data_IF_503205918429
#
_entry.id   IF_503205918429
#
_cell.length_a   1.000
_cell.length_b   1.000
_cell.length_c   1.000
_cell.angle_alpha   90.00
_cell.angle_beta   90.00
_cell.angle_gamma   90.00
#
_symmetry.space_group_name_H-M   'P 1'
#
loop_
_entity.id
_entity.type
_entity.pdbx_description
1 polymer ?
#
# COMPACT_ATOMS: atom_id res chain seq x y z
N UNK A 1 19.48 22.68 1.53
CA UNK A 1 18.31 23.36 0.97
C UNK A 1 16.98 22.24 0.64
N UNK A 2 16.04 22.24 1.21
CA UNK A 2 15.14 20.97 1.42
C UNK A 2 13.72 22.01 1.38
N UNK A 3 13.37 23.07 1.93
CA UNK A 3 12.18 23.51 2.40
C UNK A 3 10.97 24.06 0.95
N UNK A 4 12.34 24.10 -0.26
CA UNK A 4 11.32 24.16 -1.60
C UNK A 4 10.70 23.15 -2.09
N UNK A 5 11.41 21.95 -1.33
CA UNK A 5 11.37 20.92 -2.96
C UNK A 5 10.49 19.45 -2.05
N UNK A 6 10.23 19.71 -0.73
CA UNK A 6 9.51 18.71 0.35
C UNK A 6 8.66 19.37 0.87
N UNK A 7 7.54 18.90 1.40
CA UNK A 7 6.41 18.64 1.54
C UNK A 7 5.78 19.80 2.81
N UNK A 8 6.43 20.79 2.87
CA UNK A 8 6.35 21.50 3.93
C UNK A 8 5.20 22.22 3.64
N UNK A 9 4.76 21.81 2.63
CA UNK A 9 3.08 22.59 1.87
C UNK A 9 1.82 21.49 2.08
N UNK A 10 2.37 19.97 2.28
CA UNK A 10 1.63 19.05 1.88
C UNK A 10 0.46 18.99 3.29
N UNK A 11 -0.42 19.72 3.10
CA UNK A 11 -1.73 19.40 3.85
C UNK A 11 -2.75 18.47 3.75
N UNK A 12 -3.02 17.79 5.54
CA UNK A 12 -4.24 17.13 5.94
C UNK A 12 -3.67 15.62 4.88
N UNK A 13 -2.27 15.38 4.81
CA UNK A 13 -2.05 13.69 4.50
C UNK A 13 -2.35 13.07 5.61
N UNK A 14 -2.82 12.24 5.44
CA UNK A 14 -3.03 10.68 6.42
C UNK A 14 -1.99 9.52 6.99
N UNK A 15 -1.52 9.42 5.20
CA UNK A 15 -0.31 8.03 5.80
C UNK A 15 0.80 8.78 4.55
N UNK A 16 1.94 8.40 4.49
CA UNK A 16 2.74 8.62 3.45
C UNK A 16 4.16 8.11 3.61
N UNK A 17 4.97 7.34 2.54
CA UNK A 17 6.01 6.85 2.03
C UNK A 17 6.94 6.94 1.17
N UNK A 18 8.70 6.99 1.74
CA UNK A 18 9.25 7.35 0.69
C UNK A 18 9.32 6.38 -0.92
N UNK A 19 9.64 7.43 -1.24
CA UNK A 19 9.49 6.26 -3.08
C UNK A 19 11.36 6.59 -2.69
N UNK A 20 11.91 5.14 -2.93
CA UNK A 20 13.25 4.85 -2.98
C UNK A 20 13.99 3.82 -3.07
N UNK A 21 14.87 3.57 -3.65
CA UNK A 21 15.86 2.39 -3.84
C UNK A 21 15.29 1.38 -2.97
N UNK A 22 15.39 0.23 -2.86
CA UNK A 22 15.33 -0.95 -1.74
C UNK A 22 16.50 -1.26 -0.83
N UNK A 23 17.90 -0.52 -1.70
CA UNK A 23 18.74 -0.85 -0.48
C UNK A 23 18.99 0.92 0.04
N UNK A 24 18.47 1.80 -0.44
CA UNK A 24 18.88 2.93 0.20
C UNK A 24 19.53 3.31 1.83
N UNK A 25 18.59 2.38 2.49
CA UNK A 25 19.66 2.37 3.73
C UNK A 25 21.09 2.08 3.95
N UNK A 26 20.92 1.07 2.94
CA UNK A 26 23.05 0.79 2.47
C UNK A 26 23.35 1.19 2.00
N UNK A 27 22.87 2.27 0.71
CA UNK A 27 24.04 3.06 -0.08
C UNK A 27 23.53 4.36 0.17
N UNK A 28 22.74 4.73 1.41
CA UNK A 28 22.69 6.12 1.41
C UNK A 28 21.88 7.23 0.25
N UNK A 29 21.10 6.61 -0.31
CA UNK A 29 20.29 7.02 -1.68
C UNK A 29 19.47 7.65 -1.38
N UNK A 30 19.23 8.79 -1.37
CA UNK A 30 18.42 10.27 -1.19
C UNK A 30 17.18 9.60 -1.98
N UNK A 31 15.81 9.94 -1.28
CA UNK A 31 14.39 9.68 -1.70
C UNK A 31 14.25 10.31 -3.29
N UNK A 32 13.70 9.80 -4.21
CA UNK A 32 13.23 10.33 -5.23
C UNK A 32 11.81 10.66 -5.50
N UNK A 33 11.14 10.44 -4.40
CA UNK A 33 9.86 11.16 -4.49
C UNK A 33 8.98 10.59 -3.21
N UNK A 34 7.60 10.68 -3.11
CA UNK A 34 7.03 10.69 -2.18
C UNK A 34 5.44 10.21 -2.48
N UNK A 35 4.92 8.79 -2.10
CA UNK A 35 3.58 8.46 -2.09
C UNK A 35 2.84 8.66 -0.49
N UNK A 36 1.71 9.39 -0.89
CA UNK A 36 0.98 10.03 0.35
C UNK A 36 -0.74 9.83 -0.51
N UNK A 37 -1.56 9.86 1.03
CA UNK A 37 -2.57 9.60 0.91
C UNK A 37 -3.31 11.09 1.45
N UNK A 38 -4.49 11.97 0.86
CA UNK A 38 -4.86 13.03 1.28
C UNK A 38 -6.05 12.61 2.10
N UNK A 39 -6.94 13.96 2.51
CA UNK A 39 -8.00 13.63 3.47
C UNK A 39 -8.57 14.87 2.68
N UNK A 40 -10.10 14.55 2.70
CA UNK A 40 -10.74 15.41 2.28
C UNK A 40 -11.91 16.32 3.59
N UNK A 41 -12.11 17.12 3.77
CA UNK A 41 -12.89 18.40 4.77
C UNK A 41 -13.43 17.21 5.62
N UNK A 42 -14.19 16.26 5.68
CA UNK A 42 -14.29 15.01 6.62
C UNK A 42 -13.29 14.65 7.09
N UNK A 43 -11.69 14.56 6.51
CA UNK A 43 -10.44 14.11 7.57
C UNK A 43 -10.81 12.43 6.69
N UNK A 44 -11.22 12.06 5.56
CA UNK A 44 -11.30 10.97 5.26
C UNK A 44 -10.25 11.09 4.32
N UNK A 45 -9.39 10.11 4.26
CA UNK A 45 -8.39 9.93 2.71
C UNK A 45 -8.99 9.26 1.84
N UNK A 46 -9.23 10.15 0.59
CA UNK A 46 -9.94 9.74 -0.59
C UNK A 46 -8.82 9.81 -1.57
N UNK A 47 -7.80 9.92 -1.20
CA UNK A 47 -6.93 10.65 -2.75
C UNK A 47 -5.63 9.38 -2.23
N UNK A 48 -5.04 8.83 -3.55
CA UNK A 48 -3.15 8.58 -3.05
C UNK A 48 -2.45 8.77 -4.53
N UNK A 49 -1.25 9.94 -4.01
CA UNK A 49 -0.54 11.10 -4.85
C UNK A 49 0.27 10.45 -5.06
N UNK A 50 1.25 10.66 -6.15
CA UNK A 50 2.79 10.27 -5.61
C UNK A 50 3.39 11.88 -6.40
N UNK A 51 4.54 12.43 -5.72
CA UNK A 51 5.11 13.26 -5.82
C UNK A 51 6.55 13.35 -6.30
N UNK A 52 7.11 13.38 -7.41
CA UNK A 52 8.61 13.83 -7.47
C UNK A 52 9.33 14.32 -6.63
N UNK A 53 10.17 14.51 -5.81
CA UNK A 53 10.90 15.18 -5.58
C UNK A 53 11.89 15.65 -6.53
N UNK A 54 11.88 17.48 -6.11
CA UNK A 54 12.58 18.08 -6.93
C UNK A 54 11.84 19.04 -7.75
N UNK A 55 10.37 18.45 -8.36
CA UNK A 55 9.67 19.03 -9.23
C UNK A 55 8.80 20.15 -8.14
N UNK A 56 8.22 21.21 -8.87
CA UNK A 56 8.05 22.73 -8.23
C UNK A 56 6.80 22.47 -7.47
N UNK A 57 6.35 22.90 -6.40
CA UNK A 57 5.27 22.38 -5.46
C UNK A 57 4.21 23.99 -5.25
N UNK A 58 3.67 24.14 -6.57
CA UNK A 58 2.87 25.19 -6.50
C UNK A 58 1.57 24.78 -5.57
N UNK A 59 1.42 24.55 -4.25
CA UNK A 59 0.61 23.75 -3.41
C UNK A 59 -0.45 24.59 -3.46
N UNK A 60 -1.99 24.27 -3.32
CA UNK A 60 -3.17 24.50 -2.90
C UNK A 60 -2.92 23.75 -1.50
N UNK A 61 -4.42 23.92 -0.71
CA UNK A 61 -4.85 23.61 0.04
C UNK A 61 -5.04 21.73 -0.38
N UNK A 62 -5.06 21.06 -1.23
CA UNK A 62 -6.07 19.65 -1.80
C UNK A 62 -4.85 19.28 -2.45
N UNK A 63 -3.93 20.05 -3.43
CA UNK A 63 -3.14 19.15 -4.17
C UNK A 63 -2.10 20.28 -5.33
N UNK A 64 -0.60 20.03 -5.18
CA UNK A 64 0.26 19.88 -6.03
C UNK A 64 -0.09 20.17 -7.18
N UNK A 65 -0.44 20.74 -8.43
CA UNK A 65 -1.08 21.07 -9.66
C UNK A 65 0.20 19.65 -10.55
N UNK A 66 1.23 19.28 -10.26
CA UNK A 66 2.21 18.56 -10.64
C UNK A 66 2.30 17.06 -9.88
N UNK A 67 1.39 16.77 -9.20
CA UNK A 67 1.51 15.42 -8.78
C UNK A 67 0.64 14.34 -9.20
N UNK A 68 1.13 13.30 -9.20
CA UNK A 68 0.44 12.29 -10.21
C UNK A 68 -0.71 11.56 -9.59
N UNK A 69 -1.53 11.76 -9.48
CA UNK A 69 -3.05 11.05 -9.23
C UNK A 69 -3.00 9.40 -9.71
N UNK A 70 -2.92 8.74 -8.18
CA UNK A 70 -2.55 7.52 -9.01
C UNK A 70 -4.39 6.35 -8.13
N UNK A 71 -4.57 6.91 -7.11
CA UNK A 71 -6.29 6.69 -7.24
C UNK A 71 -7.26 7.60 -6.12
N UNK A 72 -8.33 7.76 -6.42
CA UNK A 72 -9.33 8.16 -6.22
C UNK A 72 -10.83 7.54 -5.87
N UNK A 73 -10.79 7.61 -4.04
CA UNK A 73 -11.83 6.77 -3.76
C UNK A 73 -13.19 7.38 -4.15
N UNK A 74 -14.31 7.16 -4.74
CA UNK A 74 -15.45 8.10 -4.70
C UNK A 74 -16.64 7.78 -4.05
N UNK A 75 -16.29 6.13 -2.96
CA UNK A 75 -17.33 5.41 -2.48
C UNK A 75 -17.32 6.26 -0.67
N UNK A 76 -18.12 6.73 -0.11
CA UNK A 76 -18.36 7.07 0.91
C UNK A 76 -17.66 6.51 2.37
N UNK A 77 -18.39 5.14 1.77
CA UNK A 77 -17.43 4.41 2.99
C UNK A 77 -16.02 3.84 2.86
N UNK A 78 -15.53 3.92 1.88
CA UNK A 78 -14.09 3.88 1.56
C UNK A 78 -13.43 5.23 1.83
N UNK A 79 -12.02 4.23 2.87
CA UNK A 79 -10.84 4.78 2.79
C UNK A 79 -9.59 4.78 2.23
N UNK A 80 -8.48 5.37 1.83
CA UNK A 80 -7.35 5.13 1.17
C UNK A 80 -6.09 5.29 1.85
N UNK A 81 -5.17 4.16 1.48
CA UNK A 81 -4.10 4.29 2.77
C UNK A 81 -2.28 4.09 1.62
N UNK A 82 -1.69 4.40 2.38
CA UNK A 82 -0.44 3.90 1.53
C UNK A 82 0.86 3.51 2.30
N UNK A 83 1.27 2.41 2.30
CA UNK A 83 2.30 1.73 2.77
C UNK A 83 3.33 1.24 1.97
N UNK A 84 4.55 0.67 2.81
CA UNK A 84 5.83 0.11 1.99
C UNK A 84 5.82 -1.17 2.75
N UNK A 85 6.28 -2.16 2.04
CA UNK A 85 6.92 -3.31 1.89
C UNK A 85 7.72 -3.59 2.83
N UNK A 86 7.63 -4.92 4.00
CA UNK A 86 9.30 -4.81 4.31
C UNK A 86 10.27 -4.74 3.64
N UNK A 87 11.01 -5.39 2.81
CA UNK A 87 11.69 -5.49 2.15
C UNK A 87 12.21 -4.12 1.36
N UNK A 88 11.10 -3.18 1.10
CA UNK A 88 11.04 -1.80 0.70
C UNK A 88 10.83 -1.98 -1.30
N UNK A 89 10.60 -3.43 -1.68
CA UNK A 89 10.29 -3.65 -3.12
C UNK A 89 9.45 -3.05 -3.36
N UNK A 90 8.05 -2.70 -2.86
CA UNK A 90 6.90 -2.39 -3.17
C UNK A 90 6.21 -1.46 -2.37
N UNK A 91 5.78 -0.46 -2.70
CA UNK A 91 4.59 0.52 -2.52
C UNK A 91 3.42 -0.45 -2.69
N UNK A 92 2.29 -0.90 -0.86
CA UNK A 92 1.56 -0.98 -1.17
C UNK A 92 -0.02 0.38 -1.37
N UNK A 93 -0.90 0.04 -2.05
CA UNK A 93 -1.62 1.26 -1.87
C UNK A 93 -3.33 0.45 -1.20
N UNK A 94 -3.75 0.82 -0.15
CA UNK A 94 -5.02 -0.10 0.47
C UNK A 94 -6.41 0.91 -0.02
N UNK A 95 -7.29 -0.22 -0.68
CA UNK A 95 -8.27 0.73 -0.84
C UNK A 95 -9.65 0.07 0.51
N UNK A 96 -10.15 0.86 1.56
CA UNK A 96 -10.78 0.07 2.21
C UNK A 96 -12.47 0.47 2.81
N UNK A 97 -13.22 -0.39 3.04
CA UNK A 97 -14.31 0.04 4.11
C UNK A 97 -13.96 -0.42 5.37
N UNK A 98 -15.26 -1.03 6.31
CA UNK A 98 -15.03 -1.53 7.49
C UNK A 98 -14.92 -3.18 7.45
N UNK A 99 -15.63 -3.89 6.54
CA UNK A 99 -15.93 -5.07 6.02
C UNK A 99 -15.34 -5.54 4.82
N UNK A 100 -14.85 -4.32 4.04
CA UNK A 100 -14.33 -5.41 3.10
C UNK A 100 -13.29 -4.44 2.23
N UNK A 101 -12.16 -4.70 1.59
CA UNK A 101 -11.37 -4.01 0.88
C UNK A 101 -9.89 -4.71 -0.26
N UNK A 102 -9.55 -3.73 -1.01
CA UNK A 102 -8.45 -4.23 -2.08
C UNK A 102 -7.39 -3.57 -1.44
N UNK A 103 -6.26 -4.47 -2.18
CA UNK A 103 -4.79 -3.52 -2.15
C UNK A 103 -4.13 -4.30 -2.96
N UNK A 104 -3.68 -2.62 -3.56
CA UNK A 104 -2.75 -2.26 -5.01
C UNK A 104 -1.46 -2.64 -4.52
N UNK A 105 -0.26 -3.53 -5.30
CA UNK A 105 1.23 -2.84 -5.29
C UNK A 105 1.81 -2.00 -6.66
N UNK A 106 2.69 -1.23 -6.13
CA UNK A 106 3.75 -1.02 -6.71
C UNK A 106 4.63 -1.11 -6.43
N UNK A 107 5.58 -1.33 -8.11
CA UNK A 107 7.19 -2.09 -7.41
C UNK A 107 7.90 -0.37 -7.58
N UNK A 108 8.91 -0.22 -6.86
CA UNK A 108 9.54 0.71 -6.50
C UNK A 108 10.27 1.16 -7.44
N UNK A 109 10.58 0.23 -8.81
CA UNK A 109 11.92 0.49 -10.01
C UNK A 109 10.41 0.85 -11.16
N UNK A 110 8.88 0.70 -11.28
CA UNK A 110 8.20 1.09 -11.98
C UNK A 110 7.95 2.53 -11.94
N UNK A 111 8.81 3.13 -13.34
CA UNK A 111 8.65 5.00 -13.59
C UNK A 111 7.32 5.10 -14.17
N UNK A 112 6.23 4.02 -14.57
CA UNK A 112 5.12 5.17 -14.51
C UNK A 112 4.32 4.71 -12.96
N UNK A 113 4.40 3.98 -12.40
CA UNK A 113 3.73 3.56 -10.59
C UNK A 113 2.87 2.96 -10.90
N UNK A 114 2.59 2.14 -11.64
CA UNK A 114 1.32 1.31 -11.66
C UNK A 114 1.13 0.30 -10.63
N UNK A 115 -0.51 0.52 -10.27
CA UNK A 115 -0.96 -0.33 -9.82
C UNK A 115 -1.40 -1.33 -9.85
N UNK A 116 -1.16 -2.66 -9.04
CA UNK A 116 -1.21 -4.03 -9.39
C UNK A 116 -2.30 -4.35 -8.19
N UNK A 117 -3.14 -4.93 -8.59
CA UNK A 117 -4.50 -5.41 -7.90
C UNK A 117 -3.82 -6.61 -7.71
N UNK A 118 -3.71 -7.13 -6.27
CA UNK A 118 -3.12 -8.53 -5.55
C UNK A 118 -4.15 -9.26 -5.51
N UNK A 119 -5.49 -8.68 -5.38
CA UNK A 119 -6.16 -9.52 -4.91
C UNK A 119 -7.91 -8.39 -4.95
N UNK A 120 -8.81 -8.61 -5.92
CA UNK A 120 -9.72 -7.79 -6.61
C UNK A 120 -10.94 -7.91 -5.46
N UNK A 121 -11.77 -6.60 -5.03
CA UNK A 121 -12.16 -6.19 -3.60
C UNK A 121 -13.79 -7.37 -4.14
N UNK A 122 -13.76 -7.98 -2.86
CA UNK A 122 -15.15 -9.35 -2.84
C UNK A 122 -15.38 -8.62 -1.74
N UNK A 123 -16.98 -8.46 -1.34
CA UNK A 123 -18.22 -8.38 -0.32
C UNK A 123 -17.94 -8.95 0.82
N UNK A 124 -17.63 -8.23 1.70
CA UNK A 124 -17.81 -8.96 3.56
C UNK A 124 -15.96 -9.72 3.44
N UNK A 125 -15.18 -9.57 2.57
CA UNK A 125 -13.81 -10.08 2.67
C UNK A 125 -12.69 -8.88 2.97
N UNK A 126 -12.31 -9.15 4.37
CA UNK A 126 -11.26 -8.22 4.78
C UNK A 126 -9.82 -9.07 4.51
N UNK A 127 -8.66 -8.18 4.17
CA UNK A 127 -7.58 -9.02 4.24
C UNK A 127 -6.26 -7.47 4.14
N UNK A 128 -5.53 -8.32 4.87
CA UNK A 128 -3.97 -7.39 4.90
C UNK A 128 -2.95 -7.89 4.04
N UNK A 129 -2.22 -7.10 3.65
CA UNK A 129 -0.75 -7.86 2.70
C UNK A 129 0.55 -7.38 3.33
N UNK A 130 1.49 -8.51 3.16
CA UNK A 130 2.86 -8.08 3.54
C UNK A 130 3.81 -9.09 2.69
N UNK A 131 5.06 -8.72 2.19
CA UNK A 131 5.90 -8.61 1.37
C UNK A 131 7.23 -9.09 2.17
N UNK A 132 7.85 -9.78 2.14
CA UNK A 132 9.88 -9.77 2.53
C UNK A 132 10.47 -11.07 1.77
N UNK A 133 11.41 -10.16 1.30
CA UNK A 133 11.80 -11.13 -0.33
C UNK A 133 11.16 -11.83 -1.30
N UNK A 134 11.42 -13.14 -1.59
CA UNK A 134 10.48 -13.48 -2.69
C UNK A 134 8.94 -13.69 -2.22
N UNK A 135 8.70 -13.54 -1.25
CA UNK A 135 7.16 -13.90 -0.45
C UNK A 135 6.48 -12.96 -0.32
N UNK A 136 5.37 -13.33 -0.90
CA UNK A 136 3.73 -12.27 -0.09
C UNK A 136 3.49 -13.47 0.91
N UNK A 137 2.45 -12.77 1.79
CA UNK A 137 1.48 -12.97 2.94
C UNK A 137 0.62 -12.06 2.81
N UNK A 138 -0.43 -12.78 2.90
CA UNK A 138 -1.96 -12.48 3.35
C UNK A 138 -2.63 -12.91 3.85
N UNK A 139 -3.11 -12.10 4.84
CA UNK A 139 -4.29 -12.30 5.78
C UNK A 139 -5.53 -12.05 5.38
N UNK A 140 -6.41 -13.21 5.32
CA UNK A 140 -7.72 -12.96 5.29
C UNK A 140 -8.76 -13.41 5.84
N UNK A 141 -9.93 -13.17 5.39
CA UNK A 141 -11.11 -13.92 6.03
C UNK A 141 -11.86 -14.67 5.02
N UNK A 142 -11.34 -14.98 3.51
CA UNK A 142 -11.61 -15.16 2.73
C UNK A 142 -11.88 -16.53 2.90
N UNK A 143 -13.12 -17.54 2.83
CA UNK A 143 -13.51 -18.97 3.00
C UNK A 143 -13.13 -19.50 4.61
N UNK A 144 -12.95 -18.04 5.62
CA UNK A 144 -12.90 -18.90 6.68
C UNK A 144 -14.63 -18.74 7.23
N UNK A 145 -14.87 -19.31 8.24
CA UNK A 145 -16.00 -18.72 9.59
C UNK A 145 -15.69 -17.40 9.93
N UNK A 146 -16.95 -16.66 10.19
CA UNK A 146 -17.42 -15.15 10.50
C UNK A 146 -16.33 -14.80 11.42
N UNK A 147 -15.38 -13.80 11.38
CA UNK A 147 -14.69 -12.74 12.73
C UNK A 147 -12.97 -14.06 12.39
N UNK A 148 -12.97 -14.54 11.69
CA UNK A 148 -11.98 -15.81 11.42
C UNK A 148 -11.15 -15.70 10.46
N UNK A 149 -9.64 -15.45 10.43
CA UNK A 149 -8.50 -14.94 9.05
C UNK A 149 -7.78 -16.69 9.16
N UNK A 150 -7.21 -16.78 7.32
CA UNK A 150 -6.18 -17.15 7.46
C UNK A 150 -5.21 -16.73 7.34
N UNK A 151 -4.25 -17.49 7.28
CA UNK A 151 -2.69 -16.90 6.14
C UNK A 151 -2.57 -17.63 4.85
N UNK A 152 -2.62 -16.94 3.72
CA UNK A 152 -1.93 -17.80 2.79
C UNK A 152 -0.57 -17.09 2.07
N UNK A 153 0.33 -17.74 1.45
CA UNK A 153 1.39 -17.31 1.30
C UNK A 153 1.32 -17.29 -0.21
N UNK A 154 1.94 -15.87 -0.90
CA UNK A 154 1.76 -16.15 -2.29
C UNK A 154 3.36 -15.56 -3.14
N UNK A 155 3.17 -15.85 -4.29
CA UNK A 155 4.49 -15.63 -5.10
C UNK A 155 3.93 -14.77 -6.56
N UNK A 156 5.03 -14.68 -7.10
CA UNK A 156 4.36 -13.59 -8.30
C UNK A 156 4.82 -15.08 -9.59
N UNK A 157 3.57 -15.03 -9.51
CA UNK A 157 3.69 -16.32 -11.25
C UNK A 157 4.23 -16.21 -12.29
N UNK A 158 4.20 -14.81 -12.50
CA UNK A 158 4.60 -14.24 -13.37
C UNK A 158 5.31 -12.43 -13.32
N UNK A 159 6.36 -12.16 -13.06
CA UNK A 159 6.81 -10.78 -12.71
C UNK A 159 5.81 -9.85 -13.99
N UNK A 160 6.08 -10.75 -15.10
CA UNK A 160 5.52 -9.39 -15.94
C UNK A 160 4.25 -8.96 -16.11
N UNK A 161 3.30 -10.36 -15.76
CA UNK A 161 1.86 -10.49 -15.65
C UNK A 161 0.78 -9.85 -14.62
N UNK A 162 2.16 -9.47 -13.54
CA UNK A 162 1.93 -8.93 -12.15
C UNK A 162 0.66 -9.51 -11.31
N UNK A 163 0.76 -11.38 -11.24
CA UNK A 163 -0.33 -11.90 -10.63
C UNK A 163 0.32 -12.31 -9.55
N UNK A 164 -0.23 -12.66 -8.72
CA UNK A 164 0.71 -13.40 -7.31
C UNK A 164 -0.54 -14.61 -7.33
N UNK A 165 -0.14 -16.30 -7.25
CA UNK A 165 -0.53 -16.94 -7.17
C UNK A 165 -0.50 -17.54 -5.50
N UNK A 166 -1.80 -17.42 -4.97
CA UNK A 166 -2.03 -17.05 -3.49
C UNK A 166 -2.03 -19.17 -2.62
N UNK A 167 -1.87 -19.50 -2.23
CA UNK A 167 -1.78 -20.86 -1.37
C UNK A 167 -1.88 -21.42 0.11
N UNK A 168 -2.41 -21.79 0.75
CA UNK A 168 -2.64 -21.71 2.11
C UNK A 168 -1.38 -21.98 2.64
N UNK A 169 -1.67 -21.25 3.91
CA UNK A 169 0.39 -21.33 4.57
C UNK A 169 -0.36 -22.02 6.10
N UNK A 170 -1.63 -20.93 6.76
CA UNK A 170 -2.23 -21.18 7.98
C UNK A 170 -3.44 -21.11 7.50
N UNK A 171 -4.00 -22.34 7.67
CA UNK A 171 -5.57 -23.00 7.64
C UNK A 171 -6.30 -22.19 8.91
N UNK A 172 -7.48 -22.05 8.58
CA UNK A 172 -8.34 -21.16 9.39
C UNK A 172 -8.39 -22.78 10.93
N UNK A 173 -8.41 -22.48 11.66
CA UNK A 173 -8.80 -23.51 13.09
C UNK A 173 -9.68 -23.04 13.59
N UNK A 174 -10.67 -23.60 14.11
CA UNK A 174 -11.82 -22.74 14.49
C UNK A 174 -11.63 -22.57 16.11
N UNK A 175 -10.51 -23.17 16.67
CA UNK A 175 -10.27 -22.95 18.25
C UNK A 175 -9.39 -21.77 18.44
N UNK A 176 -9.00 -20.98 17.54
CA UNK A 176 -8.27 -19.26 17.85
C UNK A 176 -8.54 -18.48 16.34
N UNK A 177 -9.11 -17.41 16.88
CA UNK A 177 -8.93 -16.25 16.30
C UNK A 177 -6.94 -15.58 15.49
N UNK A 178 -7.06 -15.37 14.86
CA UNK A 178 -5.93 -14.96 13.80
C UNK A 178 -5.78 -13.42 13.73
N UNK A 179 -5.57 -12.51 14.98
CA UNK A 179 -6.18 -11.29 14.56
C UNK A 179 -4.92 -10.26 13.66
N UNK A 180 -3.90 -10.99 13.96
CA UNK A 180 -2.50 -9.83 13.06
C UNK A 180 -1.34 -10.95 12.35
N UNK A 181 -0.73 -10.00 11.86
CA UNK A 181 0.68 -10.46 11.33
C UNK A 181 1.58 -9.32 11.49
N UNK A 182 2.65 -9.44 11.37
CA UNK A 182 3.99 -8.79 11.08
C UNK A 182 4.98 -9.44 10.45
N UNK A 183 5.41 -8.59 9.04
CA UNK A 183 6.36 -9.42 8.37
C UNK A 183 7.78 -8.84 8.72
N UNK A 184 8.79 -8.82 8.92
CA UNK A 184 10.24 -8.53 9.23
C UNK A 184 11.39 -8.73 7.83
N UNK A 185 12.35 -8.63 7.24
CA UNK A 185 13.30 -8.59 6.96
C UNK A 185 13.69 -9.76 6.77
N UNK A 186 14.10 -11.15 7.93
CA UNK A 186 14.25 -12.17 9.14
C UNK A 186 13.08 -12.93 10.03
N UNK A 187 12.08 -12.17 9.56
CA UNK A 187 10.66 -13.18 10.63
C UNK A 187 9.45 -12.41 10.13
N UNK A 188 8.25 -13.93 10.05
CA UNK A 188 6.91 -13.83 10.08
C UNK A 188 6.54 -14.12 11.44
#
# INVERSE_FOLDING_TARGET
>A
QTGEHLPDKLWNVASYCFHQPADADKTGAAPLGLFYSLRNKNLRSTKVLYHRLGDTCEGSEDFAPNDHLLLESKNEMFSVSVGTTADKECVTVRHASKTENEVYSIDVNDDEMRLVNLLPMVDDVEYGVAKSGPHWFMRTKAGCAKDHFRLERGEWTDASKRQVRWEPYIVEKCTYAFEGMGVTKDLL
#
